data_IF_950312448449
#
_entry.id   IF_950312448449
#
_cell.length_a   1.000
_cell.length_b   1.000
_cell.length_c   1.000
_cell.angle_alpha   90.00
_cell.angle_beta   90.00
_cell.angle_gamma   90.00
#
_symmetry.space_group_name_H-M   'P 1'
#
loop_
_entity.id
_entity.type
_entity.pdbx_description
1 polymer ?
#
# COMPACT_ATOMS: atom_id res chain seq x y z
N UNK A 1 -75.47 -32.66 -31.27
CA UNK A 1 -73.51 -32.45 -30.72
C UNK A 1 -73.64 -30.97 -30.45
N UNK A 2 -73.12 -30.87 -28.90
CA UNK A 2 -73.32 -29.37 -28.79
C UNK A 2 -72.42 -28.30 -28.39
N UNK A 3 -72.63 -27.34 -28.98
CA UNK A 3 -71.38 -26.55 -29.69
C UNK A 3 -70.85 -25.67 -28.55
N UNK A 4 -71.64 -25.81 -27.39
CA UNK A 4 -70.92 -24.72 -26.11
C UNK A 4 -70.34 -25.09 -25.27
N UNK A 5 -69.84 -26.18 -25.10
CA UNK A 5 -68.74 -26.51 -24.28
C UNK A 5 -67.15 -25.94 -24.88
N UNK A 6 -66.76 -25.36 -26.25
CA UNK A 6 -65.79 -25.65 -26.39
C UNK A 6 -65.00 -23.89 -26.37
N UNK A 7 -66.21 -23.19 -25.97
CA UNK A 7 -65.95 -21.58 -25.92
C UNK A 7 -65.18 -20.94 -24.68
N UNK A 8 -65.25 -22.20 -23.45
CA UNK A 8 -65.05 -21.92 -22.27
C UNK A 8 -63.45 -22.33 -21.61
N UNK A 9 -62.44 -23.41 -22.63
CA UNK A 9 -61.38 -23.54 -22.57
C UNK A 9 -60.41 -22.75 -23.38
N UNK A 10 -60.69 -22.20 -24.64
CA UNK A 10 -60.28 -20.96 -25.17
C UNK A 10 -59.64 -19.72 -23.85
N UNK A 11 -60.47 -19.65 -23.23
CA UNK A 11 -60.30 -17.91 -22.56
C UNK A 11 -59.72 -18.10 -20.87
N UNK A 12 -59.15 -19.34 -20.60
CA UNK A 12 -58.83 -19.38 -19.32
C UNK A 12 -57.40 -19.74 -20.18
N UNK A 13 -57.21 -20.15 -21.08
CA UNK A 13 -55.59 -20.07 -21.12
C UNK A 13 -54.82 -18.76 -22.13
N UNK A 14 -55.64 -17.99 -22.46
CA UNK A 14 -54.91 -16.15 -23.09
C UNK A 14 -55.29 -15.55 -21.19
N UNK A 15 -55.34 -16.04 -20.55
CA UNK A 15 -55.04 -15.18 -19.12
C UNK A 15 -53.42 -15.73 -18.42
N UNK A 16 -53.71 -17.34 -18.62
CA UNK A 16 -52.65 -17.70 -18.25
C UNK A 16 -51.16 -17.33 -19.23
N UNK A 17 -51.54 -16.98 -20.42
CA UNK A 17 -50.22 -17.03 -21.51
C UNK A 17 -49.55 -15.28 -20.87
N UNK A 18 -50.54 -14.61 -20.97
CA UNK A 18 -50.10 -13.01 -20.15
C UNK A 18 -49.20 -13.21 -18.95
N UNK A 19 -49.67 -13.61 -18.18
CA UNK A 19 -48.28 -13.89 -16.78
C UNK A 19 -47.28 -14.60 -17.16
N UNK A 20 -47.02 -15.59 -17.85
CA UNK A 20 -45.87 -15.83 -18.31
C UNK A 20 -44.69 -15.30 -19.04
N UNK A 21 -45.68 -14.16 -19.71
CA UNK A 21 -44.19 -13.24 -20.65
C UNK A 21 -43.56 -12.58 -19.23
N UNK A 22 -43.79 -11.65 -18.79
CA UNK A 22 -43.26 -10.15 -18.11
C UNK A 22 -42.60 -10.65 -17.35
N UNK A 23 -41.78 -12.28 -17.56
CA UNK A 23 -40.91 -12.64 -15.80
C UNK A 23 -39.33 -12.55 -15.93
N UNK A 24 -38.99 -12.23 -17.18
CA UNK A 24 -38.06 -12.61 -17.86
C UNK A 24 -36.85 -10.83 -17.16
N UNK A 25 -36.73 -10.86 -16.05
CA UNK A 25 -35.72 -9.89 -15.55
C UNK A 25 -34.53 -10.08 -16.69
N UNK A 26 -33.68 -9.63 -17.32
CA UNK A 26 -32.71 -10.07 -17.58
C UNK A 26 -31.81 -9.78 -16.53
N UNK A 27 -30.96 -10.67 -16.06
CA UNK A 27 -30.36 -10.65 -14.98
C UNK A 27 -29.12 -9.25 -15.51
N UNK A 28 -28.79 -8.54 -15.20
CA UNK A 28 -27.66 -7.21 -15.24
C UNK A 28 -26.11 -8.66 -14.98
N UNK A 29 -25.55 -8.95 -16.24
CA UNK A 29 -24.22 -9.62 -16.32
C UNK A 29 -23.78 -8.85 -15.03
N UNK A 30 -23.09 -9.61 -13.71
CA UNK A 30 -22.67 -9.06 -13.10
C UNK A 30 -20.81 -8.62 -13.52
N UNK A 31 -20.11 -7.91 -12.99
CA UNK A 31 -19.00 -7.42 -12.93
C UNK A 31 -18.00 -8.83 -13.51
N UNK A 32 -18.10 -9.41 -12.81
CA UNK A 32 -17.55 -10.92 -12.18
C UNK A 32 -18.14 -12.31 -12.75
N UNK A 33 -17.86 -12.56 -14.22
CA UNK A 33 -18.14 -13.56 -14.61
C UNK A 33 -17.48 -14.40 -15.55
N UNK A 34 -17.40 -15.83 -16.31
CA UNK A 34 -16.50 -16.16 -16.98
C UNK A 34 -16.07 -15.67 -18.16
N UNK A 35 -17.38 -14.76 -18.62
CA UNK A 35 -16.66 -14.09 -19.74
C UNK A 35 -16.16 -12.57 -19.80
N UNK A 36 -16.10 -12.52 -18.48
CA UNK A 36 -15.49 -10.80 -18.36
C UNK A 36 -15.08 -10.56 -16.73
N UNK A 37 -13.89 -9.99 -16.47
CA UNK A 37 -13.13 -10.36 -15.49
C UNK A 37 -13.24 -11.40 -13.81
N UNK A 38 -13.08 -12.70 -14.78
CA UNK A 38 -13.56 -13.87 -13.94
C UNK A 38 -11.92 -14.11 -13.13
N UNK A 39 -10.58 -13.47 -13.07
CA UNK A 39 -9.96 -12.99 -12.32
C UNK A 39 -10.09 -12.65 -10.68
N UNK A 40 -10.89 -12.07 -10.92
CA UNK A 40 -11.20 -11.50 -8.90
C UNK A 40 -12.25 -12.69 -8.25
N UNK A 41 -12.25 -13.63 -8.98
CA UNK A 41 -13.22 -15.04 -8.27
C UNK A 41 -11.98 -15.75 -7.16
N UNK A 42 -10.50 -15.51 -7.67
CA UNK A 42 -9.71 -16.02 -6.75
C UNK A 42 -8.76 -14.95 -5.92
N UNK A 43 -8.69 -13.94 -5.32
CA UNK A 43 -8.13 -12.89 -5.23
C UNK A 43 -8.96 -12.36 -3.73
N UNK A 44 -8.48 -13.25 -3.20
CA UNK A 44 -9.14 -13.27 -1.36
C UNK A 44 -8.12 -12.65 -0.37
N UNK A 45 -8.42 -12.10 0.41
CA UNK A 45 -9.62 -11.08 0.83
C UNK A 45 -9.52 -9.30 0.37
N UNK A 46 -10.81 -8.81 -0.36
CA UNK A 46 -11.15 -7.44 -1.07
C UNK A 46 -11.24 -7.08 0.40
N UNK A 47 -10.87 -5.30 0.78
CA UNK A 47 -10.82 -4.64 1.15
C UNK A 47 -12.13 -3.72 1.14
N UNK A 48 -13.13 -3.48 2.10
CA UNK A 48 -13.81 -4.28 2.70
C UNK A 48 -14.09 -5.59 2.34
N UNK A 49 -14.14 -6.66 2.74
CA UNK A 49 -14.38 -7.95 2.56
C UNK A 49 -15.87 -7.79 1.72
N UNK A 50 -16.77 -7.10 2.22
CA UNK A 50 -18.52 -7.00 1.87
C UNK A 50 -18.08 -6.02 0.61
N UNK A 51 -17.21 -4.72 0.20
CA UNK A 51 -17.57 -3.86 -0.62
C UNK A 51 -17.85 -4.54 -1.83
N UNK A 52 -19.28 -3.84 -2.66
CA UNK A 52 -19.58 -3.78 -3.88
C UNK A 52 -18.52 -2.98 -4.86
N UNK A 53 -18.30 -4.03 -6.09
CA UNK A 53 -17.86 -3.24 -6.71
C UNK A 53 -17.85 -1.55 -7.55
N UNK A 54 -18.78 -1.01 -7.11
CA UNK A 54 -19.40 0.29 -7.21
C UNK A 54 -19.44 1.49 -5.94
N UNK A 55 -18.77 0.33 -4.76
CA UNK A 55 -18.15 1.37 -3.82
C UNK A 55 -17.15 2.08 -4.20
N UNK A 56 -16.42 1.51 -5.18
CA UNK A 56 -14.97 2.14 -5.43
C UNK A 56 -15.14 2.12 -7.14
N UNK A 57 -15.84 1.89 -7.64
CA UNK A 57 -15.61 2.02 -9.52
C UNK A 57 -16.88 3.05 -9.36
N UNK A 58 -16.63 4.06 -10.26
CA UNK A 58 -18.03 5.05 -11.40
C UNK A 58 -18.44 4.16 -12.34
N UNK A 59 -19.47 3.84 -12.17
CA UNK A 59 -20.19 3.24 -13.56
C UNK A 59 -21.25 4.67 -14.00
N UNK A 60 -20.83 5.38 -14.73
CA UNK A 60 -21.69 6.22 -15.17
C UNK A 60 -22.14 5.92 -16.47
N UNK A 61 -21.93 5.30 -17.68
CA UNK A 61 -21.61 5.16 -18.63
C UNK A 61 -20.87 4.13 -19.33
N UNK A 62 -20.47 3.08 -18.63
CA UNK A 62 -19.44 2.08 -18.93
C UNK A 62 -19.30 1.55 -20.70
N UNK A 63 -18.07 2.12 -21.16
CA UNK A 63 -17.96 2.07 -22.25
C UNK A 63 -16.66 0.71 -22.73
N UNK A 64 -16.61 0.16 -21.49
CA UNK A 64 -15.39 -1.00 -21.02
C UNK A 64 -16.25 -1.91 -21.18
N UNK A 65 -17.72 -2.58 -21.19
CA UNK A 65 -18.66 -3.48 -21.39
C UNK A 65 -18.21 -4.03 -22.36
N UNK A 66 -17.69 -3.71 -23.37
CA UNK A 66 -16.95 -4.29 -25.26
C UNK A 66 -15.76 -5.01 -25.02
N UNK A 67 -15.46 -4.83 -24.59
CA UNK A 67 -13.78 -6.09 -23.97
C UNK A 67 -12.82 -5.08 -24.86
N UNK A 68 -11.81 -5.10 -23.91
CA UNK A 68 -10.16 -3.60 -24.53
C UNK A 68 -10.82 -2.78 -23.94
N UNK A 69 -11.62 -2.19 -23.62
CA UNK A 69 -11.69 -0.37 -22.75
C UNK A 69 -10.56 -0.68 -21.75
N UNK A 70 -10.77 0.83 -21.54
CA UNK A 70 -10.05 1.37 -20.47
C UNK A 70 -10.64 0.74 -18.94
N UNK A 71 -9.97 0.72 -17.60
CA UNK A 71 -10.48 0.17 -16.62
C UNK A 71 -11.85 1.68 -16.40
N UNK A 72 -12.61 1.04 -15.77
CA UNK A 72 -13.83 2.08 -14.90
C UNK A 72 -13.06 3.04 -13.84
N UNK A 73 -13.73 4.37 -14.37
CA UNK A 73 -13.19 5.36 -13.84
C UNK A 73 -13.53 5.15 -12.03
N UNK A 74 -12.46 5.40 -10.88
CA UNK A 74 -12.36 5.06 -9.77
C UNK A 74 -13.07 6.70 -8.87
N UNK A 75 -13.68 6.28 -8.17
CA UNK A 75 -14.33 7.55 -7.13
C UNK A 75 -13.20 8.10 -6.85
N UNK A 76 -13.02 9.22 -6.65
CA UNK A 76 -11.71 10.47 -6.92
C UNK A 76 -10.92 10.31 -4.90
N UNK A 77 -12.40 10.45 -4.29
CA UNK A 77 -12.05 10.03 -2.41
C UNK A 77 -12.04 8.49 -2.00
N UNK A 78 -12.47 7.46 -2.92
CA UNK A 78 -12.53 5.93 -2.12
C UNK A 78 -11.73 5.29 -0.95
N UNK A 79 -10.32 6.05 -1.55
CA UNK A 79 -10.02 5.75 -0.16
C UNK A 79 -10.11 6.35 1.54
N UNK A 80 -9.90 7.62 0.86
CA UNK A 80 -9.90 8.47 2.32
C UNK A 80 -11.70 8.25 2.37
N UNK A 81 -12.81 7.87 1.80
CA UNK A 81 -13.63 8.39 2.20
C UNK A 81 -14.06 7.77 3.65
N UNK A 82 -13.18 6.75 3.83
CA UNK A 82 -13.24 5.82 4.91
C UNK A 82 -11.61 5.74 6.19
N UNK A 83 -10.39 6.22 5.14
CA UNK A 83 -9.58 6.70 5.94
C UNK A 83 -8.54 8.07 5.54
N UNK A 84 -10.22 8.72 5.95
CA UNK A 84 -9.53 10.30 6.25
C UNK A 84 -8.17 10.88 6.86
N UNK A 85 -7.69 9.81 8.08
CA UNK A 85 -6.79 10.36 8.72
C UNK A 85 -5.74 10.15 8.11
N UNK A 86 -5.24 9.69 7.04
CA UNK A 86 -4.27 9.06 6.24
C UNK A 86 -3.24 10.15 5.73
N UNK A 87 -4.16 11.14 5.39
CA UNK A 87 -3.31 12.07 4.68
C UNK A 87 -3.10 13.09 6.07
N UNK A 88 -3.57 12.85 6.71
CA UNK A 88 -3.32 14.27 8.12
C UNK A 88 -1.96 14.23 8.79
N UNK A 89 -1.13 14.71 7.89
CA UNK A 89 0.54 14.36 7.90
C UNK A 89 1.01 16.12 7.48
N UNK A 90 2.06 16.60 8.64
CA UNK A 90 2.65 17.86 8.25
C UNK A 90 4.06 17.63 7.22
N UNK A 91 4.34 16.44 6.93
CA UNK A 91 4.93 16.11 5.75
C UNK A 91 4.46 14.84 4.88
N UNK A 92 3.72 14.87 3.95
CA UNK A 92 3.26 14.06 3.27
C UNK A 92 4.66 13.21 2.41
N UNK A 93 3.96 11.83 2.36
CA UNK A 93 4.78 11.33 1.51
C UNK A 93 4.54 10.98 -0.26
N UNK A 94 5.45 12.01 -1.17
CA UNK A 94 5.09 11.96 -2.24
C UNK A 94 4.04 11.24 -3.18
N UNK A 95 3.88 9.79 -3.12
CA UNK A 95 3.41 9.10 -3.63
C UNK A 95 1.85 9.06 -3.12
N UNK A 96 1.60 9.72 -1.71
CA UNK A 96 0.49 9.35 -1.01
C UNK A 96 -0.27 10.69 -1.28
N UNK A 97 -1.06 10.60 -2.18
CA UNK A 97 -2.40 11.70 -2.26
C UNK A 97 -3.55 11.41 -2.95
N UNK A 98 -4.64 11.65 -2.52
CA UNK A 98 -5.87 11.50 -2.59
C UNK A 98 -6.16 10.17 -3.19
N UNK A 99 -6.20 10.00 -4.59
CA UNK A 99 -6.18 9.31 -5.13
C UNK A 99 -5.32 8.07 -5.49
N UNK A 100 -4.00 8.09 -5.26
CA UNK A 100 -2.83 7.37 -5.42
C UNK A 100 -2.20 6.44 -4.26
N UNK A 101 -3.58 6.10 -3.53
CA UNK A 101 -3.20 4.53 -2.88
C UNK A 101 -3.22 3.57 -3.44
N UNK A 102 -3.46 3.41 -4.56
CA UNK A 102 -3.21 1.61 -5.66
C UNK A 102 -2.27 1.65 -5.97
N UNK A 103 -0.92 3.20 -5.86
CA UNK A 103 0.15 2.88 -6.24
C UNK A 103 1.26 1.97 -5.55
N UNK A 104 0.84 1.57 -3.99
CA UNK A 104 1.48 0.74 -3.30
C UNK A 104 0.49 -0.73 -2.50
N UNK A 105 -1.17 0.00 -2.79
CA UNK A 105 -2.08 -1.21 -2.43
C UNK A 105 -2.61 -1.75 -3.52
N UNK A 106 -2.76 -3.16 -3.46
CA UNK A 106 -3.92 -3.61 -4.48
C UNK A 106 -5.42 -3.77 -3.42
N UNK A 107 -6.16 -2.59 -3.97
CA UNK A 107 -7.51 -2.92 -3.16
C UNK A 107 -8.40 -4.08 -3.60
N UNK A 108 -8.33 -4.79 -4.82
CA UNK A 108 -8.81 -5.81 -4.69
C UNK A 108 -7.84 -7.35 -4.36
N UNK A 109 -7.25 -7.27 -3.67
CA UNK A 109 -6.60 -8.40 -2.69
C UNK A 109 -5.08 -8.83 -3.20
N UNK A 110 -4.32 -8.80 -2.37
CA UNK A 110 -3.49 -9.63 -2.78
C UNK A 110 -3.51 -10.62 -1.43
N UNK A 111 -2.23 -11.78 -2.06
CA UNK A 111 -2.34 -12.49 -0.69
C UNK A 111 -1.17 -12.07 0.12
N UNK A 112 -0.53 -10.82 0.20
CA UNK A 112 0.39 -10.62 1.09
C UNK A 112 -0.02 -9.70 1.99
N UNK A 113 0.09 -9.14 3.21
CA UNK A 113 0.11 -8.28 4.35
C UNK A 113 -0.54 -7.13 3.81
N UNK A 114 -1.09 -6.56 4.29
CA UNK A 114 -1.88 -4.90 4.36
C UNK A 114 -1.92 -4.40 2.66
N UNK A 115 -2.44 -5.57 1.87
CA UNK A 115 -2.60 -5.58 0.09
C UNK A 115 -1.41 -5.07 -0.31
N UNK A 116 -0.12 -5.68 0.27
CA UNK A 116 1.18 -4.68 -0.75
C UNK A 116 1.14 -5.66 -1.78
N UNK A 117 1.81 -5.16 -2.85
CA UNK A 117 2.09 -6.45 -4.02
C UNK A 117 3.68 -6.66 -4.18
N UNK A 118 4.07 -5.80 -3.16
CA UNK A 118 5.90 -6.20 -2.66
C UNK A 118 6.67 -6.56 -1.79
N UNK A 119 7.84 -7.25 -1.51
CA UNK A 119 8.04 -7.42 -0.31
C UNK A 119 8.46 -6.45 0.47
N UNK A 120 7.41 -6.21 1.87
CA UNK A 120 7.30 -5.57 2.89
C UNK A 120 7.37 -6.33 3.97
N UNK A 121 8.47 -6.17 4.67
CA UNK A 121 8.31 -6.46 6.66
C UNK A 121 7.55 -5.47 7.37
N UNK A 122 6.45 -6.35 8.27
CA UNK A 122 6.39 -5.70 9.45
C UNK A 122 6.54 -5.96 10.66
N UNK A 123 8.16 -6.41 10.57
CA UNK A 123 8.92 -6.54 11.84
C UNK A 123 9.69 -5.12 11.98
N UNK A 124 10.21 -5.04 13.39
CA UNK A 124 11.24 -4.36 13.59
C UNK A 124 12.44 -4.48 13.31
N UNK A 125 12.90 -5.28 13.18
CA UNK A 125 14.29 -6.25 12.79
C UNK A 125 14.31 -7.55 11.91
N UNK A 126 14.89 -7.09 10.44
CA UNK A 126 15.12 -7.82 9.55
C UNK A 126 16.29 -8.35 8.97
N UNK A 127 16.85 -9.00 8.39
CA UNK A 127 18.36 -9.22 7.70
C UNK A 127 17.73 -8.76 6.44
N UNK A 128 19.27 -8.06 5.68
CA UNK A 128 18.93 -7.63 4.68
C UNK A 128 19.00 -8.49 3.78
N UNK A 129 17.66 -8.48 2.74
CA UNK A 129 17.93 -8.39 0.90
C UNK A 129 17.13 -7.84 0.14
N UNK A 130 17.45 -7.75 -1.01
CA UNK A 130 16.76 -6.89 -1.72
C UNK A 130 14.94 -7.29 -1.76
N UNK A 131 14.58 -8.44 -1.60
CA UNK A 131 13.25 -9.17 -1.43
C UNK A 131 12.79 -8.19 -0.37
N UNK A 132 13.31 -7.97 0.98
CA UNK A 132 13.06 -7.79 2.10
C UNK A 132 12.36 -5.93 1.70
N UNK A 133 13.27 -5.35 1.23
CA UNK A 133 12.59 -4.09 1.07
C UNK A 133 12.26 -3.76 -0.28
N UNK A 134 11.65 -4.51 -1.53
CA UNK A 134 11.24 -4.60 -2.95
C UNK A 134 10.26 -3.66 -2.89
N UNK A 135 9.26 -3.57 -2.00
CA UNK A 135 8.32 -2.02 -2.01
C UNK A 135 8.90 -1.02 -1.93
N UNK A 136 9.61 -0.78 -1.03
CA UNK A 136 10.60 0.63 -0.84
C UNK A 136 11.78 0.96 -2.44
N UNK A 137 11.88 -0.64 -3.16
CA UNK A 137 12.95 0.05 -3.90
C UNK A 137 12.32 -0.12 -5.52
N UNK A 138 10.94 0.00 -5.34
CA UNK A 138 10.19 0.61 -6.87
C UNK A 138 10.62 2.03 -6.98
N UNK A 139 10.73 2.74 -6.38
CA UNK A 139 11.38 3.62 -6.15
C UNK A 139 12.48 4.87 -5.02
N UNK A 140 13.00 3.85 -4.05
CA UNK A 140 13.82 4.35 -3.78
C UNK A 140 15.21 3.96 -4.40
N UNK A 141 16.02 4.13 -4.48
CA UNK A 141 17.71 3.55 -5.14
C UNK A 141 18.13 2.61 -4.18
N UNK A 142 18.94 1.75 -4.66
CA UNK A 142 19.24 0.45 -3.89
C UNK A 142 20.69 0.91 -3.27
N UNK A 143 21.67 1.82 -3.34
CA UNK A 143 22.68 2.64 -3.73
C UNK A 143 22.79 3.00 -2.34
N UNK A 144 21.36 3.42 -1.68
CA UNK A 144 21.28 4.08 -0.45
C UNK A 144 21.66 3.08 0.63
N UNK A 145 21.84 1.78 1.10
CA UNK A 145 21.90 0.87 1.22
C UNK A 145 23.04 -0.37 0.84
N UNK A 146 23.92 -0.12 -0.38
CA UNK A 146 24.57 -1.21 -1.20
C UNK A 146 26.07 -0.58 -0.58
N UNK A 147 26.26 0.66 -0.58
CA UNK A 147 27.97 1.03 0.29
C UNK A 147 27.82 1.26 1.66
N UNK A 148 28.85 0.96 2.43
CA UNK A 148 29.19 1.57 3.43
C UNK A 148 29.67 2.96 3.65
N UNK A 149 30.48 3.40 2.47
CA UNK A 149 30.74 4.81 2.16
C UNK A 149 29.96 5.68 1.27
N UNK A 150 29.50 6.88 1.11
CA UNK A 150 28.71 7.44 0.23
C UNK A 150 29.16 8.62 0.65
N UNK A 151 29.17 9.70 -0.91
CA UNK A 151 29.22 11.23 -0.48
C UNK A 151 27.58 11.60 -1.23
N UNK A 152 27.45 10.63 -1.81
CA UNK A 152 26.10 10.87 -2.75
C UNK A 152 24.81 10.30 -2.86
N UNK A 153 24.69 9.17 -2.39
CA UNK A 153 23.89 7.90 -2.60
C UNK A 153 22.84 8.35 -1.24
N UNK A 154 23.31 8.97 0.31
CA UNK A 154 22.17 10.11 0.91
C UNK A 154 22.77 10.62 1.52
N UNK A 155 21.91 11.79 2.19
CA UNK A 155 22.42 12.77 3.07
C UNK A 155 22.08 12.43 4.74
N UNK A 156 22.29 11.10 5.31
CA UNK A 156 21.90 10.43 6.44
C UNK A 156 23.35 9.71 6.29
N UNK A 157 24.63 10.21 6.53
CA UNK A 157 26.03 10.13 6.65
C UNK A 157 26.79 11.03 7.54
N UNK A 158 28.07 10.49 8.18
CA UNK A 158 28.86 10.89 8.72
C UNK A 158 29.82 11.23 8.30
N UNK A 159 30.77 12.04 7.38
CA UNK A 159 31.50 12.10 6.61
C UNK A 159 31.02 11.04 5.28
N UNK A 160 31.70 10.60 5.29
CA UNK A 160 31.11 9.19 4.14
C UNK A 160 30.83 8.26 4.66
N UNK A 161 30.64 7.99 5.72
CA UNK A 161 30.43 7.07 6.63
C UNK A 161 28.39 6.98 6.21
N UNK A 162 27.82 5.79 5.79
CA UNK A 162 26.89 5.86 4.88
C UNK A 162 25.94 5.23 6.60
N UNK A 163 26.08 6.31 6.53
CA UNK A 163 24.14 5.59 8.38
C UNK A 163 23.12 4.74 7.82
N UNK A 164 22.74 4.79 6.50
CA UNK A 164 21.64 4.30 6.23
C UNK A 164 22.04 2.08 6.10
N UNK A 165 23.25 2.39 5.51
CA UNK A 165 23.83 0.68 5.47
C UNK A 165 24.26 0.57 6.89
N UNK A 166 24.83 1.27 7.84
CA UNK A 166 25.14 0.65 9.10
C UNK A 166 23.92 0.23 10.01
N UNK A 167 22.76 0.80 9.79
CA UNK A 167 21.27 0.36 10.23
C UNK A 167 21.15 -0.64 9.63
N UNK A 168 21.04 -0.52 8.13
CA UNK A 168 19.71 -1.44 7.48
C UNK A 168 20.39 -2.75 7.12
N UNK A 169 21.26 -2.30 6.51
CA UNK A 169 22.30 -3.50 5.57
C UNK A 169 23.13 -4.31 6.72
N UNK A 170 22.61 -5.28 7.45
CA UNK A 170 23.10 -6.26 8.42
C UNK A 170 22.41 -7.97 8.17
N UNK A 171 23.48 -8.62 8.27
CA UNK A 171 23.04 -10.47 8.17
C UNK A 171 22.46 -10.73 9.37
N UNK A 172 22.57 -9.97 10.70
CA UNK A 172 21.74 -10.12 11.67
C UNK A 172 20.94 -8.93 12.16
N UNK A 173 19.66 -8.64 12.70
CA UNK A 173 19.00 -7.80 13.16
C UNK A 173 19.35 -6.27 12.08
N UNK A 174 19.24 -6.08 11.25
CA UNK A 174 18.96 -5.08 9.82
C UNK A 174 17.56 -4.55 10.63
N UNK A 175 17.71 -2.85 10.46
CA UNK A 175 16.87 -2.25 11.18
C UNK A 175 15.31 -2.18 9.68
N UNK A 176 14.46 -2.44 9.88
CA UNK A 176 13.19 -2.38 9.01
C UNK A 176 13.14 -0.67 8.40
N UNK A 177 12.75 -0.10 7.71
CA UNK A 177 12.49 1.25 7.00
C UNK A 177 11.48 2.10 8.02
N UNK A 178 10.65 1.24 8.77
CA UNK A 178 9.39 1.78 9.61
C UNK A 178 10.13 1.92 10.81
N UNK A 179 10.98 1.51 11.40
CA UNK A 179 11.50 2.05 12.38
C UNK A 179 12.02 2.93 12.46
N UNK A 180 12.02 4.13 11.46
CA UNK A 180 12.89 5.54 11.53
C UNK A 180 11.77 6.33 10.58
N UNK A 181 11.08 5.59 9.81
CA UNK A 181 10.40 6.30 8.67
C UNK A 181 8.89 5.79 9.00
N UNK A 182 7.68 7.19 8.73
CA UNK A 182 6.17 6.86 8.67
C UNK A 182 5.84 6.77 6.84
N UNK A 183 5.45 6.19 6.83
CA UNK A 183 5.85 6.01 4.82
C UNK A 183 4.40 6.67 4.42
N UNK A 184 3.42 6.81 4.94
CA UNK A 184 1.89 7.72 4.62
C UNK A 184 2.00 9.55 4.90
N UNK A 185 2.83 9.34 5.88
CA UNK A 185 3.37 10.94 5.80
C UNK A 185 4.07 11.16 7.60
N UNK A 186 4.95 12.10 7.38
CA UNK A 186 4.99 11.88 8.87
C UNK A 186 4.65 13.52 9.76
N UNK A 187 5.13 13.73 10.92
CA UNK A 187 5.27 15.15 11.64
C UNK A 187 7.16 15.61 11.37
N UNK A 188 7.42 14.44 11.26
CA UNK A 188 9.17 15.34 10.79
C UNK A 188 9.33 15.25 9.72
N UNK A 189 10.58 16.19 8.77
CA UNK A 189 10.96 16.09 7.65
C UNK A 189 11.61 14.67 7.08
N UNK A 190 12.16 14.43 6.06
CA UNK A 190 12.44 13.10 5.85
C UNK A 190 11.89 11.94 6.08
N UNK A 191 10.17 12.05 6.21
CA UNK A 191 9.14 10.65 7.14
C UNK A 191 9.83 10.31 7.91
N UNK A 192 10.30 11.32 9.13
CA UNK A 192 10.77 10.22 10.04
C UNK A 192 9.59 10.44 10.93
N UNK A 193 9.60 9.49 11.73
CA UNK A 193 8.60 8.91 12.53
C UNK A 193 8.85 9.93 14.18
N UNK A 194 7.98 10.05 14.80
CA UNK A 194 7.93 11.15 16.03
C UNK A 194 7.98 9.83 16.73
N UNK A 195 7.46 9.03 16.81
CA UNK A 195 7.56 7.51 17.43
C UNK A 195 7.42 6.54 16.96
N UNK A 196 7.54 5.06 17.06
CA UNK A 196 7.81 3.81 16.99
C UNK A 196 7.49 3.46 17.78
N UNK A 197 6.50 1.62 17.50
CA UNK A 197 6.58 1.13 18.61
C UNK A 197 7.37 -0.25 18.50
N UNK A 198 7.64 -0.76 19.95
CA UNK A 198 9.33 -1.06 20.28
C UNK A 198 8.57 -2.13 21.07
N UNK A 199 7.58 -3.19 20.74
CA UNK A 199 7.17 -3.92 21.90
C UNK A 199 5.96 -3.49 22.79
N UNK A 200 5.72 -3.39 23.69
CA UNK A 200 4.92 -2.40 24.24
C UNK A 200 4.96 -1.22 24.56
N UNK A 201 6.07 -0.42 23.86
CA UNK A 201 6.69 1.22 24.41
C UNK A 201 6.51 1.66 22.75
N UNK A 202 5.85 2.46 23.19
CA UNK A 202 6.27 3.55 21.68
C UNK A 202 7.40 5.24 22.19
N UNK A 203 8.61 4.49 21.62
CA UNK A 203 9.76 4.76 21.39
C UNK A 203 9.83 5.42 20.70
N UNK A 204 10.33 7.05 21.43
CA UNK A 204 10.62 7.91 20.70
C UNK A 204 12.13 8.07 19.91
N UNK A 205 11.56 8.45 18.55
CA UNK A 205 12.91 8.59 17.81
C UNK A 205 13.47 9.83 18.16
N UNK A 206 12.99 11.14 18.61
CA UNK A 206 13.68 12.10 18.91
C UNK A 206 14.80 12.78 17.94
N UNK A 207 14.44 13.00 16.42
CA UNK A 207 15.38 13.11 15.08
C UNK A 207 15.31 14.57 15.76
N UNK A 208 16.53 15.19 15.10
CA UNK A 208 16.75 16.78 14.94
C UNK A 208 17.44 16.90 14.36
N UNK A 209 17.50 17.70 13.01
CA UNK A 209 18.09 17.83 12.02
C UNK A 209 18.79 19.44 12.43
N UNK A 210 20.07 19.32 11.72
CA UNK A 210 21.40 20.48 11.36
C UNK A 210 21.46 21.01 9.92
N UNK A 211 21.82 21.79 10.06
CA UNK A 211 22.51 22.04 8.62
C UNK A 211 23.36 21.20 7.62
N UNK A 212 24.07 20.31 8.60
CA UNK A 212 24.54 19.59 7.56
C UNK A 212 24.89 17.90 8.39
N UNK A 213 23.91 17.58 9.00
CA UNK A 213 23.65 16.99 9.71
C UNK A 213 22.15 16.35 10.44
N UNK A 214 22.55 15.99 11.69
CA UNK A 214 21.47 15.62 12.77
C UNK A 214 21.95 15.10 13.81
N UNK A 215 20.77 14.20 14.68
CA UNK A 215 21.16 14.05 15.61
C UNK A 215 20.24 13.00 15.91
N UNK A 216 19.88 11.66 16.50
CA UNK A 216 19.00 11.06 17.71
C UNK A 216 19.44 10.86 18.74
N UNK A 217 18.28 10.72 19.65
CA UNK A 217 18.33 11.01 20.91
C UNK A 217 17.13 10.08 22.01
N UNK A 218 17.67 9.11 22.94
CA UNK A 218 17.81 7.77 22.90
C UNK A 218 16.49 7.14 23.12
N UNK A 219 16.35 5.99 22.39
CA UNK A 219 15.20 5.03 22.11
C UNK A 219 16.31 3.31 21.96
N UNK A 220 17.35 3.32 21.13
CA UNK A 220 18.06 2.38 21.14
C UNK A 220 19.30 2.72 21.46
N UNK A 221 20.07 3.81 21.23
CA UNK A 221 21.62 3.46 21.82
C UNK A 221 21.47 5.23 22.43
N UNK A 222 22.65 5.41 23.25
CA UNK A 222 23.15 6.97 23.75
C UNK A 222 23.07 8.01 22.26
N UNK A 223 22.77 9.42 22.75
CA UNK A 223 22.10 10.26 21.38
C UNK A 223 23.72 9.89 20.69
N UNK A 224 23.48 10.00 19.75
CA UNK A 224 24.48 9.95 18.60
C UNK A 224 23.94 10.96 17.21
N UNK A 225 25.19 12.22 17.01
CA UNK A 225 25.21 13.34 16.05
C UNK A 225 25.95 12.86 14.77
N UNK A 226 25.07 13.35 13.67
CA UNK A 226 26.17 12.96 12.74
C UNK A 226 26.04 14.69 11.84
N UNK A 227 27.56 14.27 10.99
CA UNK A 227 27.59 15.95 10.33
C UNK A 227 28.11 14.76 8.99
N UNK A 228 28.08 15.72 8.04
CA UNK A 228 28.30 15.30 6.23
C UNK A 228 29.64 16.12 6.15
N UNK A 229 30.10 17.29 6.76
CA UNK A 229 31.52 17.65 6.67
C UNK A 229 32.54 17.15 7.28
N UNK A 230 32.08 16.28 8.50
CA UNK A 230 32.89 15.65 9.39
C UNK A 230 34.37 14.71 8.79
N UNK A 231 35.26 14.63 8.88
CA UNK A 231 36.42 13.63 8.28
C UNK A 231 35.47 12.44 8.69
N UNK A 232 35.96 11.15 7.96
CA UNK A 232 35.63 9.72 7.71
C UNK A 232 36.46 8.95 9.23
N UNK A 233 37.09 9.45 9.63
CA UNK A 233 37.68 8.79 11.17
C UNK A 233 37.11 8.95 12.19
N UNK A 234 36.11 10.44 12.41
CA UNK A 234 35.95 10.81 13.55
C UNK A 234 34.25 9.66 13.91
N UNK A 235 34.38 8.70 12.97
CA UNK A 235 32.85 8.48 12.83
C UNK A 235 33.05 6.67 12.86
N UNK A 236 34.15 6.04 12.93
CA UNK A 236 33.83 4.33 12.94
C UNK A 236 34.20 4.12 13.87
N UNK A 237 33.17 2.99 14.14
CA UNK A 237 33.26 2.62 15.37
C UNK A 237 34.42 1.20 14.99
N UNK A 238 35.56 1.09 16.06
CA UNK A 238 36.61 0.52 15.89
C UNK A 238 35.96 -0.95 15.40
N UNK A 239 36.48 -1.31 14.49
CA UNK A 239 36.37 -3.20 13.76
C UNK A 239 35.35 -3.60 14.71
N UNK A 240 33.92 -3.41 13.89
CA UNK A 240 32.96 -4.31 14.15
C UNK A 240 32.94 -5.34 13.32
N UNK A 241 33.65 -6.60 13.27
CA UNK A 241 33.82 -8.18 12.21
C UNK A 241 32.28 -7.93 11.91
N UNK A 242 32.97 -8.40 10.39
CA UNK A 242 31.74 -8.67 9.57
C UNK A 242 31.46 -10.37 9.64
N UNK A 243 30.30 -10.53 10.21
CA UNK A 243 30.00 -11.93 10.80
C UNK A 243 28.34 -11.97 9.88
#
# INVERSE_FOLDING_TARGET
MNFQSMRSLFSTIFLLAFFLWTGLAAARAGCVTSQCHAGFTEKRPTHPAEAECSSCHLDPEDKHAGGGGEPPALHEDMCVACHDTVLAHRYPHSPVTRSSCHLCHDPHGDMARKLLPAGYSDKTFINYSDEAYRLCFSCHKRDLLMFPDTSYSTGFRHGTVNLHYLHVNKANRGRSCKLCHEMHGAEQPKMMAAAVSFGNWRMPVNFRITENGGSCSPGCHETRQYDRRATAAAGRPAGGQTN
#
